data_IF_468352713210
#
_entry.id   IF_468352713210
#
_cell.length_a   1.000
_cell.length_b   1.000
_cell.length_c   1.000
_cell.angle_alpha   90.00
_cell.angle_beta   90.00
_cell.angle_gamma   90.00
#
_symmetry.space_group_name_H-M   'P 1'
#
loop_
_entity.id
_entity.type
_entity.pdbx_description
1 polymer ?
#
# COMPACT_ATOMS: atom_id res chain seq x y z
N UNK A 1 32.62 -67.67 60.05
CA UNK A 1 31.50 -66.64 60.64
C UNK A 1 31.18 -66.21 59.56
N UNK A 2 30.06 -66.58 59.19
CA UNK A 2 28.98 -66.50 59.69
C UNK A 2 28.37 -65.61 60.29
N UNK A 3 27.07 -64.95 60.04
CA UNK A 3 25.65 -65.31 59.67
C UNK A 3 24.62 -64.13 58.67
N UNK A 4 23.91 -64.85 58.19
CA UNK A 4 22.38 -63.97 57.66
C UNK A 4 21.56 -64.80 59.07
N UNK A 5 20.77 -63.41 59.50
CA UNK A 5 19.26 -63.92 59.92
C UNK A 5 18.36 -62.40 59.83
N UNK A 6 17.20 -62.55 58.84
CA UNK A 6 16.29 -61.51 59.06
C UNK A 6 15.43 -61.99 60.21
N UNK A 7 14.86 -60.91 60.68
CA UNK A 7 13.11 -60.81 61.60
C UNK A 7 12.92 -61.11 63.27
N UNK A 8 12.43 -60.13 63.47
CA UNK A 8 11.57 -60.05 64.78
C UNK A 8 11.48 -59.10 65.29
N UNK A 9 10.57 -58.15 65.22
CA UNK A 9 9.23 -58.27 65.55
C UNK A 9 8.41 -56.68 65.31
N UNK A 10 8.11 -56.58 64.24
CA UNK A 10 6.23 -56.29 64.43
C UNK A 10 6.17 -55.72 65.84
N UNK A 11 5.53 -54.63 65.84
CA UNK A 11 4.27 -54.04 66.63
C UNK A 11 4.53 -52.55 65.95
N UNK A 12 3.78 -51.69 65.49
CA UNK A 12 2.26 -51.64 65.58
C UNK A 12 2.08 -50.46 66.55
N UNK A 13 1.87 -48.95 66.18
CA UNK A 13 1.52 -48.44 66.86
C UNK A 13 0.83 -47.25 65.28
N UNK A 14 -0.45 -47.35 65.51
CA UNK A 14 -1.27 -46.58 64.15
C UNK A 14 -1.03 -45.30 64.08
N UNK A 15 -1.37 -44.70 62.70
CA UNK A 15 -2.01 -43.42 62.42
C UNK A 15 -3.02 -42.55 62.65
N UNK A 16 -3.65 -43.14 63.67
CA UNK A 16 -4.97 -43.02 64.14
C UNK A 16 -4.84 -42.37 65.96
N UNK A 17 -4.72 -41.01 65.78
CA UNK A 17 -4.98 -40.06 66.87
C UNK A 17 -4.41 -38.90 67.04
N UNK A 18 -4.47 -38.25 66.00
CA UNK A 18 -5.43 -36.74 66.29
C UNK A 18 -4.40 -35.95 67.27
N UNK A 19 -3.95 -34.85 66.42
CA UNK A 19 -4.40 -33.37 66.90
C UNK A 19 -4.39 -32.85 65.04
N UNK A 20 -5.85 -32.22 64.81
CA UNK A 20 -5.76 -31.05 63.63
C UNK A 20 -4.81 -30.03 63.80
N UNK A 21 -3.41 -29.81 63.75
CA UNK A 21 -2.81 -28.08 63.52
C UNK A 21 -3.38 -27.79 62.11
N UNK A 22 -4.58 -27.14 62.19
CA UNK A 22 -5.16 -25.97 61.59
C UNK A 22 -4.19 -25.14 61.26
N UNK A 23 -2.94 -25.05 60.45
CA UNK A 23 -1.70 -23.96 60.35
C UNK A 23 -2.54 -22.99 59.77
N UNK A 24 -3.68 -21.87 59.91
CA UNK A 24 -4.16 -20.40 59.43
C UNK A 24 -2.77 -20.22 58.99
N UNK A 25 -2.40 -19.71 57.38
CA UNK A 25 -1.26 -18.89 57.47
C UNK A 25 -1.84 -17.86 57.04
N UNK A 26 -1.29 -16.60 57.45
CA UNK A 26 -1.71 -15.60 57.76
C UNK A 26 -1.15 -14.65 56.39
N UNK A 27 -1.63 -14.44 55.40
CA UNK A 27 -0.86 -13.60 54.49
C UNK A 27 -0.85 -12.14 55.03
N UNK A 28 0.64 -12.01 54.83
CA UNK A 28 0.99 -10.55 54.91
C UNK A 28 0.19 -9.60 54.18
N UNK A 29 -0.33 -8.37 54.85
CA UNK A 29 -0.79 -7.83 54.23
C UNK A 29 0.23 -6.86 53.19
N UNK A 30 1.46 -6.73 53.07
CA UNK A 30 2.72 -6.18 52.51
C UNK A 30 2.60 -6.59 50.85
N UNK A 31 1.85 -8.06 50.98
CA UNK A 31 2.01 -8.44 49.54
C UNK A 31 0.47 -8.38 48.74
N UNK A 32 -0.43 -7.63 49.12
CA UNK A 32 -1.58 -6.90 48.40
C UNK A 32 -1.30 -5.54 47.65
N UNK A 33 -0.85 -4.84 48.72
CA UNK A 33 -0.29 -3.38 48.44
C UNK A 33 0.78 -3.32 47.49
N UNK A 34 1.84 -4.63 47.49
CA UNK A 34 2.60 -4.39 46.37
C UNK A 34 2.08 -5.02 44.77
N UNK A 35 1.29 -5.69 45.01
CA UNK A 35 0.59 -6.18 43.35
C UNK A 35 -0.18 -4.95 43.03
N UNK A 36 -1.03 -4.19 43.81
CA UNK A 36 -1.77 -3.62 43.10
C UNK A 36 -1.06 -2.38 42.69
N UNK A 37 -0.01 -1.94 43.26
CA UNK A 37 1.18 -0.70 42.47
C UNK A 37 1.57 -1.79 41.32
N UNK A 38 1.87 -2.51 40.91
CA UNK A 38 2.39 -3.32 39.60
C UNK A 38 1.37 -3.56 39.01
N UNK A 39 0.09 -3.92 39.08
CA UNK A 39 -1.38 -4.22 38.21
C UNK A 39 -1.99 -2.34 37.96
N UNK A 40 -1.13 -1.69 38.55
CA UNK A 40 -1.81 0.32 38.10
C UNK A 40 -0.79 0.45 37.06
N UNK A 41 0.55 -0.32 37.15
CA UNK A 41 1.99 0.40 35.99
C UNK A 41 1.17 -0.45 34.68
N UNK A 42 1.24 -1.45 34.95
CA UNK A 42 0.90 -2.74 33.75
C UNK A 42 -0.51 -1.90 32.86
N UNK A 43 -1.54 -1.81 33.67
CA UNK A 43 -2.45 -1.06 33.08
C UNK A 43 -2.25 0.27 31.74
N UNK A 44 -1.70 1.10 32.79
CA UNK A 44 -0.72 2.36 31.90
C UNK A 44 -0.01 1.67 30.49
N UNK A 45 0.74 1.03 30.88
CA UNK A 45 1.84 0.63 29.43
C UNK A 45 0.79 0.00 28.25
N UNK A 46 -0.30 -1.00 28.96
CA UNK A 46 -1.14 -1.46 27.70
C UNK A 46 -1.88 -0.30 26.83
N UNK A 47 -2.72 1.30 27.70
CA UNK A 47 -2.77 2.07 27.10
C UNK A 47 -1.88 2.71 26.47
N UNK A 48 -0.90 2.87 26.24
CA UNK A 48 0.02 3.50 25.76
C UNK A 48 0.43 2.64 24.68
N UNK A 49 0.94 0.98 24.65
CA UNK A 49 1.11 0.29 23.68
C UNK A 49 0.02 0.60 22.51
N UNK A 50 -1.44 0.62 23.01
CA UNK A 50 -2.38 0.47 22.00
C UNK A 50 -2.18 2.15 21.20
N UNK A 51 -2.27 2.99 22.01
CA UNK A 51 -2.23 4.54 21.29
C UNK A 51 -0.86 4.41 20.21
N UNK A 52 0.09 4.04 20.73
CA UNK A 52 1.53 4.40 19.54
C UNK A 52 1.25 2.92 18.51
N UNK A 53 0.62 1.41 18.75
CA UNK A 53 0.27 0.69 18.10
C UNK A 53 -0.61 1.63 17.07
N UNK A 54 -1.54 1.82 17.52
CA UNK A 54 -2.66 2.49 16.61
C UNK A 54 -2.06 3.48 15.66
N UNK A 55 -0.94 4.12 15.53
CA UNK A 55 -0.60 5.22 15.03
C UNK A 55 0.67 4.95 13.73
N UNK A 56 0.74 3.87 13.86
CA UNK A 56 1.60 3.03 12.93
C UNK A 56 0.87 2.17 11.88
N UNK A 57 -0.06 2.01 12.19
CA UNK A 57 -1.11 1.42 11.11
C UNK A 57 -2.07 2.56 10.25
N UNK A 58 -2.06 3.74 10.48
CA UNK A 58 -2.08 5.03 10.28
C UNK A 58 -1.40 5.48 9.44
N UNK A 59 0.09 5.01 9.73
CA UNK A 59 1.34 5.68 8.39
C UNK A 59 1.17 4.86 7.37
N UNK A 60 0.01 4.89 6.83
CA UNK A 60 0.17 4.63 5.11
C UNK A 60 1.45 5.94 5.13
N UNK A 61 2.92 5.37 4.50
CA UNK A 61 3.54 6.33 3.93
C UNK A 61 2.89 6.35 2.63
N UNK A 62 2.84 7.97 2.83
CA UNK A 62 2.81 8.71 1.40
C UNK A 62 3.65 8.78 0.76
N UNK A 63 4.09 7.44 0.11
CA UNK A 63 5.32 7.16 -0.74
C UNK A 63 4.51 8.19 -2.33
N UNK A 64 4.88 9.72 -2.35
CA UNK A 64 4.99 9.65 -3.67
C UNK A 64 4.96 9.10 -4.71
N UNK A 65 4.54 8.90 -6.06
CA UNK A 65 5.56 8.59 -7.28
C UNK A 65 6.95 9.21 -6.81
N UNK A 66 8.19 8.26 -7.32
CA UNK A 66 8.94 8.92 -7.38
C UNK A 66 9.68 9.71 -8.41
N UNK A 67 8.70 10.00 -9.85
CA UNK A 67 8.46 10.76 -10.59
C UNK A 67 6.91 11.54 -10.68
N UNK A 68 6.97 12.37 -11.53
CA UNK A 68 5.59 13.44 -12.24
C UNK A 68 4.61 12.53 -12.98
N UNK A 69 3.50 12.42 -13.14
CA UNK A 69 2.88 11.65 -13.64
C UNK A 69 2.07 13.11 -14.56
N UNK A 70 1.89 12.80 -15.65
CA UNK A 70 1.00 13.76 -16.07
C UNK A 70 0.01 13.37 -17.29
N UNK A 71 -1.22 14.05 -17.29
CA UNK A 71 -1.94 13.61 -18.12
C UNK A 71 -2.50 15.24 -18.81
N UNK A 72 -2.67 14.87 -19.91
CA UNK A 72 -3.16 15.89 -21.21
C UNK A 72 -4.62 16.37 -21.63
N UNK A 73 -5.13 17.06 -21.73
CA UNK A 73 -5.99 17.98 -21.94
C UNK A 73 -6.32 18.94 -22.84
N UNK A 74 -6.63 19.45 -23.04
CA UNK A 74 -7.40 20.77 -23.90
C UNK A 74 -7.92 22.12 -23.03
N UNK A 75 -7.32 23.31 -23.18
CA UNK A 75 -7.42 24.26 -22.47
C UNK A 75 -8.60 25.12 -23.25
N UNK A 76 -9.22 25.74 -22.64
CA UNK A 76 -10.48 26.56 -22.93
C UNK A 76 -10.25 27.98 -24.00
N UNK A 77 -8.72 27.50 -24.49
CA UNK A 77 -8.17 28.16 -25.80
C UNK A 77 -7.65 27.48 -26.48
N UNK A 78 -8.25 26.19 -26.77
CA UNK A 78 -8.12 25.06 -27.68
C UNK A 78 -6.17 24.60 -27.58
N UNK A 79 -5.95 24.72 -26.43
CA UNK A 79 -4.12 24.89 -26.69
C UNK A 79 -4.23 23.48 -25.49
N UNK A 80 -3.39 22.93 -26.39
CA UNK A 80 -3.06 21.87 -25.48
C UNK A 80 -2.02 21.58 -24.06
N UNK A 81 -2.59 21.07 -22.84
CA UNK A 81 -2.06 21.53 -21.53
C UNK A 81 -1.87 20.22 -20.99
N UNK A 82 -0.57 20.31 -20.29
CA UNK A 82 0.07 18.99 -19.51
C UNK A 82 -0.50 19.30 -18.01
N UNK A 83 -1.14 18.80 -17.24
CA UNK A 83 -1.32 19.18 -15.93
C UNK A 83 -0.91 17.57 -14.61
N UNK A 84 -0.41 17.93 -13.84
CA UNK A 84 0.33 17.04 -12.94
C UNK A 84 -0.62 16.69 -12.32
N UNK A 85 -0.48 14.91 -12.28
CA UNK A 85 -1.33 14.05 -11.51
C UNK A 85 -1.10 13.80 -10.05
N UNK A 86 -1.91 14.12 -9.69
CA UNK A 86 -2.38 13.52 -7.93
C UNK A 86 -2.82 12.20 -7.54
N UNK A 87 -2.32 11.53 -6.63
CA UNK A 87 -3.42 10.74 -6.24
C UNK A 87 -4.92 11.05 -5.44
N UNK A 88 -5.95 10.29 -6.29
CA UNK A 88 -7.32 10.39 -5.86
C UNK A 88 -7.77 12.04 -6.18
N UNK A 89 -6.95 12.24 -7.39
CA UNK A 89 -7.75 13.75 -7.61
C UNK A 89 -8.27 13.56 -8.57
N UNK A 90 -9.08 13.90 -8.88
CA UNK A 90 -10.20 14.18 -10.55
C UNK A 90 -9.74 15.21 -11.33
N UNK A 91 -8.79 14.73 -12.40
CA UNK A 91 -8.62 15.55 -13.31
C UNK A 91 -9.28 15.37 -14.68
N UNK A 92 -10.06 16.89 -15.31
CA UNK A 92 -10.23 16.47 -17.09
C UNK A 92 -9.02 16.34 -17.57
N UNK A 93 -9.44 15.10 -18.60
CA UNK A 93 -8.71 14.37 -19.64
C UNK A 93 -9.75 14.89 -21.00
N UNK A 94 -9.01 15.03 -21.77
CA UNK A 94 -9.64 14.94 -23.60
C UNK A 94 -8.75 13.83 -24.47
N UNK A 95 -9.40 13.77 -25.28
CA UNK A 95 -9.58 12.29 -26.13
C UNK A 95 -8.84 12.89 -27.81
N UNK A 96 -7.90 13.04 -27.32
CA UNK A 96 -7.05 13.32 -28.57
C UNK A 96 -6.99 12.15 -30.18
N UNK A 97 -7.22 12.94 -30.95
CA UNK A 97 -7.73 12.26 -32.27
C UNK A 97 -6.61 12.28 -32.98
N UNK A 98 -5.65 11.32 -33.37
CA UNK A 98 -4.47 11.88 -34.65
C UNK A 98 -4.92 11.73 -36.36
N UNK A 99 -4.03 12.33 -37.17
CA UNK A 99 -4.61 11.87 -38.35
C UNK A 99 -4.84 10.99 -39.07
N UNK A 100 -4.51 9.85 -38.50
CA UNK A 100 -4.69 8.33 -38.99
C UNK A 100 -6.85 8.18 -38.66
N UNK A 101 -6.94 8.50 -37.72
CA UNK A 101 -8.17 8.73 -36.97
C UNK A 101 -8.52 7.98 -35.44
N UNK A 102 -7.13 7.51 -35.06
CA UNK A 102 -6.88 6.90 -33.44
C UNK A 102 -7.14 7.83 -32.78
N UNK A 103 -8.23 7.64 -31.72
CA UNK A 103 -8.61 8.18 -30.75
C UNK A 103 -7.97 7.75 -29.34
N UNK A 104 -7.24 8.63 -28.15
CA UNK A 104 -6.71 8.25 -27.18
C UNK A 104 -6.25 9.37 -26.33
N UNK A 105 -5.86 8.88 -25.12
CA UNK A 105 -5.37 9.68 -24.23
C UNK A 105 -4.21 9.54 -23.80
N UNK A 106 -3.52 10.66 -23.48
CA UNK A 106 -2.41 10.69 -23.81
C UNK A 106 -1.82 11.41 -22.23
N UNK A 107 -1.05 10.53 -21.16
CA UNK A 107 0.01 10.64 -20.49
C UNK A 107 1.33 10.58 -20.47
N UNK A 108 2.25 11.47 -19.53
CA UNK A 108 3.73 11.14 -19.61
C UNK A 108 4.23 10.86 -18.27
N UNK A 109 5.51 10.73 -18.44
CA UNK A 109 6.05 10.13 -17.27
C UNK A 109 7.48 10.63 -17.07
N UNK A 110 8.35 11.02 -16.23
CA UNK A 110 9.55 11.36 -16.05
C UNK A 110 10.46 10.15 -16.54
N UNK A 111 11.16 10.42 -17.78
CA UNK A 111 12.40 9.11 -18.07
C UNK A 111 13.13 9.24 -17.36
N UNK A 112 13.83 8.51 -16.82
CA UNK A 112 14.55 7.49 -16.38
C UNK A 112 15.98 8.24 -16.49
N UNK A 113 16.47 8.11 -17.96
CA UNK A 113 17.69 8.55 -18.88
C UNK A 113 17.78 9.57 -19.85
N UNK A 114 17.84 10.84 -19.25
CA UNK A 114 17.73 12.28 -19.98
C UNK A 114 18.58 12.07 -21.36
N UNK A 115 19.20 11.36 -21.43
CA UNK A 115 20.29 11.36 -22.96
C UNK A 115 19.55 10.84 -23.86
N UNK A 116 18.42 9.51 -23.56
CA UNK A 116 18.33 8.62 -24.73
C UNK A 116 16.37 9.68 -24.95
N UNK A 117 16.32 9.75 -26.53
CA UNK A 117 15.30 9.99 -27.19
C UNK A 117 13.72 9.99 -26.30
N UNK A 118 12.87 10.78 -25.83
CA UNK A 118 11.67 9.81 -25.36
C UNK A 118 10.83 9.16 -26.38
N UNK A 119 10.49 8.07 -25.53
CA UNK A 119 9.96 7.36 -26.10
C UNK A 119 8.07 7.57 -26.32
N UNK A 120 7.13 6.74 -27.23
CA UNK A 120 6.10 6.60 -26.59
C UNK A 120 5.63 4.96 -26.89
N UNK A 121 4.95 4.30 -25.55
CA UNK A 121 4.07 3.29 -25.30
C UNK A 121 2.69 3.47 -25.86
N UNK A 122 2.12 3.05 -26.76
CA UNK A 122 1.06 2.77 -27.32
C UNK A 122 -0.08 1.21 -26.36
N UNK A 123 -0.65 2.03 -25.75
CA UNK A 123 -1.40 1.08 -25.03
C UNK A 123 -3.15 0.74 -25.94
N UNK A 124 -3.45 -0.07 -26.45
CA UNK A 124 -4.92 -0.47 -27.24
C UNK A 124 -4.60 -2.49 -27.25
N UNK A 125 -6.18 -2.72 -27.83
CA UNK A 125 -5.98 -4.02 -28.75
C UNK A 125 -5.88 -4.16 -30.13
N UNK A 126 -5.35 -3.08 -30.83
CA UNK A 126 -5.26 -3.64 -31.93
C UNK A 126 -3.76 -2.93 -31.92
N UNK A 127 -3.32 -3.06 -33.35
CA UNK A 127 -2.06 -2.43 -33.69
C UNK A 127 -1.61 -1.05 -34.65
N UNK A 128 -1.13 -0.55 -33.90
CA UNK A 128 -1.32 1.05 -34.26
C UNK A 128 0.31 1.99 -34.58
N UNK A 129 0.77 1.44 -35.58
CA UNK A 129 2.30 1.70 -35.86
C UNK A 129 2.60 2.67 -36.88
N UNK A 130 3.36 3.61 -36.21
CA UNK A 130 3.21 4.81 -37.07
C UNK A 130 3.01 6.04 -36.40
N UNK A 131 2.09 6.12 -35.28
CA UNK A 131 1.68 7.22 -34.25
C UNK A 131 2.58 7.87 -33.60
N UNK A 132 3.26 7.70 -33.17
CA UNK A 132 4.04 8.13 -31.96
C UNK A 132 4.93 9.03 -32.26
N UNK A 133 5.30 9.16 -33.69
CA UNK A 133 5.90 11.16 -34.08
C UNK A 133 4.71 12.04 -34.18
N UNK A 134 3.52 11.68 -33.84
CA UNK A 134 2.42 12.65 -33.59
C UNK A 134 2.23 13.17 -32.54
N UNK A 135 2.09 12.01 -31.35
CA UNK A 135 1.97 12.15 -30.19
C UNK A 135 3.52 13.03 -29.31
N UNK A 136 4.40 12.59 -29.84
CA UNK A 136 5.94 13.35 -29.91
C UNK A 136 5.74 15.00 -29.86
N UNK A 137 4.95 14.84 -31.15
CA UNK A 137 4.94 16.54 -31.60
C UNK A 137 3.80 17.53 -30.92
N UNK A 138 3.13 16.69 -30.08
CA UNK A 138 2.11 17.29 -29.35
C UNK A 138 2.25 17.80 -28.19
N UNK A 139 3.63 17.10 -27.60
CA UNK A 139 3.42 17.38 -25.96
C UNK A 139 5.19 17.74 -25.77
N UNK A 140 5.98 17.77 -26.91
CA UNK A 140 7.22 18.67 -26.80
C UNK A 140 8.19 18.46 -25.80
N UNK A 141 7.94 17.82 -24.67
CA UNK A 141 9.29 17.50 -23.52
C UNK A 141 9.87 16.28 -23.54
N UNK A 142 10.77 16.76 -24.32
CA UNK A 142 12.25 15.84 -24.53
C UNK A 142 12.90 15.10 -23.44
N UNK A 143 12.06 15.57 -22.03
CA UNK A 143 12.29 14.93 -20.65
C UNK A 143 11.52 14.13 -20.29
N UNK A 144 10.28 13.34 -21.18
CA UNK A 144 9.10 13.02 -20.54
C UNK A 144 9.39 11.79 -21.59
N UNK A 145 8.63 10.47 -21.00
CA UNK A 145 7.96 9.55 -22.24
C UNK A 145 6.78 9.63 -22.13
N UNK A 146 5.71 9.10 -22.79
CA UNK A 146 4.53 9.29 -23.35
C UNK A 146 3.77 7.98 -23.23
N UNK A 147 2.64 8.22 -22.84
CA UNK A 147 1.70 7.14 -22.88
C UNK A 147 0.49 7.18 -23.64
N UNK A 148 0.55 6.57 -24.97
CA UNK A 148 -1.14 6.72 -25.79
C UNK A 148 -2.18 5.78 -25.71
N UNK A 149 -3.13 5.74 -24.67
CA UNK A 149 -4.30 4.84 -24.41
C UNK A 149 -5.42 4.60 -25.53
N UNK A 150 -5.42 3.89 -26.45
CA UNK A 150 -6.40 3.33 -27.10
C UNK A 150 -7.61 2.88 -26.19
N UNK A 151 -8.79 3.13 -25.77
CA UNK A 151 -10.26 2.76 -25.27
C UNK A 151 -10.66 2.02 -26.29
N UNK A 152 -11.19 0.71 -26.18
CA UNK A 152 -11.73 -0.29 -27.17
C UNK A 152 -12.69 0.50 -26.80
N UNK A 153 -13.81 -0.68 -28.32
CA UNK A 153 -14.97 0.58 -28.32
C UNK A 153 -16.10 -0.44 -27.55
N UNK A 154 -15.77 -1.27 -26.75
CA UNK A 154 -16.72 -1.98 -25.62
C UNK A 154 -16.08 -1.63 -24.21
N UNK A 155 -15.00 -0.49 -24.41
CA UNK A 155 -14.97 -0.05 -22.47
C UNK A 155 -16.53 0.68 -22.60
N UNK A 156 -16.78 0.39 -20.76
CA UNK A 156 -17.68 1.28 -20.40
C UNK A 156 -16.90 2.21 -19.38
N UNK A 157 -17.59 2.93 -19.09
CA UNK A 157 -17.12 3.85 -18.16
C UNK A 157 -17.77 3.79 -16.81
N UNK A 158 -16.84 3.34 -15.60
CA UNK A 158 -15.54 4.12 -15.87
C UNK A 158 -14.46 3.15 -16.29
N UNK A 159 -13.64 3.23 -16.97
CA UNK A 159 -12.52 2.76 -17.54
C UNK A 159 -11.45 2.57 -16.53
N UNK A 160 -11.11 1.21 -16.20
CA UNK A 160 -9.92 1.34 -15.20
C UNK A 160 -8.83 0.53 -16.44
N UNK A 161 -7.68 1.32 -16.03
CA UNK A 161 -6.38 0.77 -16.96
C UNK A 161 -5.01 1.27 -15.83
N UNK A 162 -4.28 -0.43 -15.96
CA UNK A 162 -2.95 -0.07 -15.64
C UNK A 162 -1.92 0.15 -16.67
N UNK A 163 -1.06 0.95 -16.05
CA UNK A 163 0.58 0.79 -16.79
C UNK A 163 1.99 0.33 -16.33
N UNK A 164 2.38 -0.03 -16.65
CA UNK A 164 3.88 -0.26 -15.76
C UNK A 164 4.87 0.42 -16.68
N UNK A 165 5.50 1.63 -15.66
CA UNK A 165 7.06 2.39 -15.96
C UNK A 165 7.62 2.05 -15.39
N UNK A 166 8.78 2.46 -15.92
CA UNK A 166 10.54 2.25 -15.43
C UNK A 166 10.59 3.62 -14.31
N UNK A 167 10.77 3.24 -13.76
CA UNK A 167 11.29 4.15 -12.36
C UNK A 167 13.03 4.90 -12.45
N UNK A 168 12.89 5.96 -11.79
CA UNK A 168 14.52 6.36 -11.47
C UNK A 168 15.64 5.40 -11.33
N UNK A 169 15.36 4.42 -10.23
CA UNK A 169 15.96 3.40 -10.02
C UNK A 169 15.97 2.36 -11.17
N UNK A 170 17.20 1.89 -11.44
CA UNK A 170 17.68 0.20 -12.59
C UNK A 170 16.31 -0.48 -11.89
N UNK A 171 16.34 -1.02 -12.88
CA UNK A 171 15.29 -1.96 -12.59
C UNK A 171 13.93 -2.60 -11.81
N UNK A 172 13.78 -1.27 -11.50
CA UNK A 172 12.33 -0.99 -11.01
C UNK A 172 11.36 -0.47 -12.18
N UNK A 173 9.91 -1.66 -11.77
CA UNK A 173 8.56 -1.44 -12.44
C UNK A 173 7.69 -0.68 -11.51
N UNK A 174 7.04 0.46 -11.72
CA UNK A 174 6.01 1.04 -10.83
C UNK A 174 4.32 0.89 -11.66
N UNK A 175 3.67 0.11 -11.12
CA UNK A 175 1.98 0.13 -11.47
C UNK A 175 1.40 1.53 -11.44
N UNK A 176 0.60 1.86 -12.42
CA UNK A 176 0.08 3.31 -12.32
C UNK A 176 -1.53 2.52 -12.73
N UNK A 177 -2.30 2.60 -11.43
CA UNK A 177 -3.21 2.54 -12.07
C UNK A 177 -4.30 3.68 -12.00
N UNK A 178 -4.90 3.89 -12.71
CA UNK A 178 -6.04 5.06 -13.65
C UNK A 178 -7.55 4.28 -13.83
N UNK A 179 -8.27 5.14 -13.26
CA UNK A 179 -9.38 5.37 -13.48
C UNK A 179 -10.10 6.57 -14.39
N UNK A 180 -10.68 6.12 -15.20
CA UNK A 180 -11.44 7.08 -16.55
C UNK A 180 -12.86 6.84 -16.52
N UNK A 181 -13.09 8.19 -16.05
CA UNK A 181 -14.65 8.16 -16.09
C UNK A 181 -15.35 9.59 -17.00
N UNK A 182 -16.21 8.76 -17.48
CA UNK A 182 -17.00 9.96 -18.26
C UNK A 182 -18.43 10.50 -18.15
N UNK A 183 -18.41 12.33 -17.87
CA UNK A 183 -19.60 12.68 -16.92
C UNK A 183 -20.46 13.54 -18.11
N UNK A 184 -21.08 13.62 -18.54
CA UNK A 184 -21.73 14.43 -20.17
C UNK A 184 -20.85 13.88 -21.22
N UNK A 185 -20.32 14.56 -21.53
CA UNK A 185 -19.31 14.83 -22.86
C UNK A 185 -17.87 15.64 -22.56
N UNK A 186 -17.58 14.95 -21.40
CA UNK A 186 -16.46 15.51 -20.58
C UNK A 186 -15.66 14.14 -20.00
N UNK A 187 -14.45 13.82 -20.26
CA UNK A 187 -13.84 12.77 -19.73
C UNK A 187 -12.70 13.39 -18.23
N UNK A 188 -13.03 12.45 -17.25
CA UNK A 188 -11.79 12.93 -16.24
C UNK A 188 -10.89 11.78 -15.67
N UNK A 189 -10.05 12.06 -15.17
CA UNK A 189 -8.99 10.49 -15.02
C UNK A 189 -8.65 10.95 -13.14
N UNK A 190 -8.55 9.55 -12.86
CA UNK A 190 -8.06 9.58 -11.67
C UNK A 190 -6.89 8.69 -11.10
N UNK A 191 -5.72 9.07 -10.50
CA UNK A 191 -4.40 8.26 -10.26
C UNK A 191 -4.88 7.48 -8.96
N UNK A 192 -4.93 6.13 -8.95
CA UNK A 192 -5.42 5.28 -8.10
C UNK A 192 -4.21 4.96 -7.09
N UNK A 193 -4.27 4.13 -6.26
CA UNK A 193 -3.33 3.59 -5.45
C UNK A 193 -3.58 1.93 -4.89
#
# INVERSE_FOLDING_TARGET
MGEIKILESLNYIDDILISDAIFHKTVRRSDKLLKNKIVKIAVCLVFLSAILGCASFFNTQNHSLPFSLKVYGESEKGEVQAIDMEIDKKIPIDLFETKSGVKGFVFSYDKPDKNVPSAVAIVSEGDYDGIEEEILKMADDSTQNYIFYVPNEYDNTPIEQSFFVSGFEKDILYEIHLIINKEGDKYYVNLKR
#
